data_IF_723766801698
#
_entry.id   IF_723766801698
#
_cell.length_a   1.000
_cell.length_b   1.000
_cell.length_c   1.000
_cell.angle_alpha   90.00
_cell.angle_beta   90.00
_cell.angle_gamma   90.00
#
_symmetry.space_group_name_H-M   'P 1'
#
loop_
_entity.id
_entity.type
_entity.pdbx_description
1 polymer ?
#
# COMPACT_ATOMS: atom_id res chain seq x y z
N UNK A 1 -13.63 -1.91 4.12
CA UNK A 1 -12.72 -2.87 3.67
C UNK A 1 -11.60 -2.52 2.55
N UNK A 2 -10.74 -3.20 2.13
CA UNK A 2 -9.70 -2.79 1.12
C UNK A 2 -9.19 -4.86 0.80
N UNK A 3 -8.61 -4.74 -0.28
CA UNK A 3 -7.92 -6.10 -0.68
C UNK A 3 -7.01 -5.79 -0.31
N UNK A 4 -5.78 -6.66 -0.41
CA UNK A 4 -4.69 -6.27 -0.27
C UNK A 4 -3.32 -7.46 -1.22
N UNK A 5 -3.99 -9.20 -2.03
CA UNK A 5 -3.62 -9.48 -2.55
C UNK A 5 -4.54 -9.83 -3.67
N UNK A 6 -3.84 -10.43 -4.68
CA UNK A 6 -4.98 -10.74 -5.91
C UNK A 6 -4.73 -12.45 -6.21
N UNK A 7 -4.99 -12.95 -6.80
CA UNK A 7 -4.68 -14.13 -6.96
C UNK A 7 -3.90 -13.92 -8.39
N UNK A 8 -2.28 -14.45 -8.32
CA UNK A 8 -1.25 -14.38 -9.55
C UNK A 8 -1.14 -15.75 -9.90
N UNK A 9 -0.20 -15.79 -11.08
CA UNK A 9 -0.26 -17.07 -11.68
C UNK A 9 1.48 -16.99 -12.31
N UNK A 10 2.89 -18.01 -11.75
CA UNK A 10 4.01 -17.88 -11.84
C UNK A 10 3.99 -18.32 -13.64
N UNK A 11 3.97 -18.35 -14.55
CA UNK A 11 4.07 -19.22 -16.32
C UNK A 11 5.54 -19.63 -15.79
N UNK A 12 6.36 -19.18 -15.12
CA UNK A 12 7.78 -19.85 -15.16
C UNK A 12 7.67 -21.04 -14.52
N UNK A 13 7.25 -21.36 -12.91
CA UNK A 13 7.20 -22.27 -12.13
C UNK A 13 5.92 -22.80 -12.24
N UNK A 14 4.83 -22.27 -12.99
CA UNK A 14 3.76 -23.28 -13.08
C UNK A 14 2.87 -23.47 -11.98
N UNK A 15 2.87 -21.86 -11.15
CA UNK A 15 2.39 -21.97 -9.97
C UNK A 15 1.61 -20.99 -9.88
N UNK A 16 0.89 -21.51 -8.92
CA UNK A 16 -0.69 -20.53 -8.77
C UNK A 16 -0.48 -19.71 -7.13
N UNK A 17 -0.34 -17.86 -7.05
CA UNK A 17 0.25 -17.59 -6.10
C UNK A 17 -1.34 -17.30 -5.39
N UNK A 18 -2.06 -18.13 -4.15
CA UNK A 18 -3.15 -17.00 -3.67
C UNK A 18 -3.08 -15.83 -2.93
N UNK A 19 -4.14 -15.42 -3.06
CA UNK A 19 -4.54 -13.87 -2.73
C UNK A 19 -4.60 -13.98 -1.04
N UNK A 20 -4.38 -15.29 -0.03
CA UNK A 20 -5.18 -15.58 0.84
C UNK A 20 -3.37 -14.51 1.72
N UNK A 21 -3.98 -14.29 2.42
CA UNK A 21 -2.84 -13.52 3.64
C UNK A 21 -2.36 -14.39 4.77
N UNK A 22 -1.32 -14.93 4.87
CA UNK A 22 -0.79 -15.71 5.87
C UNK A 22 -0.68 -14.74 6.90
N UNK A 23 -0.15 -13.80 6.83
CA UNK A 23 0.42 -12.87 7.84
C UNK A 23 0.20 -11.59 8.05
N UNK A 24 -0.17 -10.57 9.09
CA UNK A 24 0.16 -8.88 9.39
C UNK A 24 0.76 -8.60 10.84
N UNK A 25 1.66 -7.60 10.28
CA UNK A 25 2.49 -7.71 11.57
C UNK A 25 2.17 -5.55 10.87
N UNK A 26 1.54 -4.99 12.56
CA UNK A 26 1.67 -3.63 12.41
C UNK A 26 3.12 -2.95 12.36
N UNK A 27 3.14 -1.77 12.06
CA UNK A 27 4.74 -0.95 12.40
C UNK A 27 4.03 -0.13 13.37
N UNK A 28 5.47 0.21 14.61
CA UNK A 28 5.34 1.26 15.69
C UNK A 28 4.72 2.66 14.85
N UNK A 29 3.97 3.23 15.22
CA UNK A 29 2.78 4.93 14.88
C UNK A 29 3.86 5.40 15.07
N UNK A 30 4.48 6.24 13.77
CA UNK A 30 5.16 7.39 13.69
C UNK A 30 4.60 8.91 13.58
N UNK A 31 3.30 8.33 12.92
CA UNK A 31 2.57 9.43 12.70
C UNK A 31 1.16 9.44 12.67
N UNK A 32 0.31 10.67 12.43
CA UNK A 32 -1.39 10.10 12.39
C UNK A 32 -1.75 9.22 11.33
N UNK A 33 -1.07 8.90 10.54
CA UNK A 33 -1.19 7.74 9.75
C UNK A 33 -0.66 6.12 10.38
N UNK A 34 -1.43 5.08 10.30
CA UNK A 34 -0.83 3.80 10.60
C UNK A 34 -0.09 2.85 9.59
N UNK A 35 0.38 2.09 9.95
CA UNK A 35 1.02 1.21 8.79
C UNK A 35 1.34 -0.19 9.27
N UNK A 36 1.24 -1.44 8.34
CA UNK A 36 1.08 -2.59 8.28
C UNK A 36 1.55 -3.20 7.31
N UNK A 37 2.22 -4.03 7.48
CA UNK A 37 2.95 -5.40 6.55
C UNK A 37 1.95 -6.58 6.33
N UNK A 38 0.99 -6.86 5.30
CA UNK A 38 0.52 -8.15 4.75
C UNK A 38 1.48 -9.03 3.84
N UNK A 39 1.65 -10.04 4.11
CA UNK A 39 2.40 -10.61 2.95
C UNK A 39 0.95 -12.22 2.63
N UNK A 40 1.72 -12.60 1.15
CA UNK A 40 0.72 -14.16 1.04
C UNK A 40 2.26 -14.52 0.86
N UNK A 41 1.73 -16.10 0.11
CA UNK A 41 2.81 -17.01 -0.09
C UNK A 41 4.37 -16.39 -0.86
N UNK A 42 3.64 -15.41 -1.35
CA UNK A 42 5.02 -15.08 -2.32
C UNK A 42 5.39 -13.34 -2.21
N UNK A 43 4.79 -12.09 -1.82
CA UNK A 43 4.85 -10.88 -1.41
C UNK A 43 4.71 -10.81 -0.23
N UNK A 44 5.32 -9.69 0.29
CA UNK A 44 4.74 -8.80 1.26
C UNK A 44 4.77 -7.43 0.72
N UNK A 45 3.52 -6.94 1.26
CA UNK A 45 2.70 -5.93 1.25
C UNK A 45 3.07 -4.48 2.05
N UNK A 46 3.38 -3.39 2.28
CA UNK A 46 3.25 -2.24 3.15
C UNK A 46 2.20 -1.84 2.68
N UNK A 47 1.49 -1.53 3.74
CA UNK A 47 0.09 -0.09 3.72
C UNK A 47 0.10 0.51 4.76
N UNK A 48 -0.38 1.92 4.27
CA UNK A 48 -0.45 3.20 5.14
C UNK A 48 -2.30 3.11 5.41
N UNK A 49 -2.43 3.24 5.82
CA UNK A 49 -3.80 3.47 6.76
C UNK A 49 -3.68 4.91 7.02
N UNK A 50 -4.93 5.42 7.05
CA UNK A 50 -4.82 6.78 7.19
C UNK A 50 -6.22 7.46 7.14
N UNK A 51 -6.52 8.65 8.21
CA UNK A 51 -7.47 9.16 8.27
C UNK A 51 -7.66 10.12 6.91
N UNK A 52 -9.03 10.98 6.66
CA UNK A 52 -9.12 11.95 5.56
C UNK A 52 -10.42 12.52 5.99
N UNK A 53 -10.03 13.46 7.14
CA UNK A 53 -11.47 14.61 7.21
C UNK A 53 -11.20 16.08 6.17
N UNK A 54 -10.98 15.90 5.35
CA UNK A 54 -10.87 17.11 4.72
C UNK A 54 -10.55 16.53 3.59
N UNK A 55 -11.03 17.65 2.58
CA UNK A 55 -11.26 17.45 0.53
C UNK A 55 -11.30 18.38 0.33
N UNK A 56 -10.05 18.74 -1.39
CA UNK A 56 -9.96 20.24 -2.03
C UNK A 56 -11.39 19.83 -3.07
N UNK A 57 -11.95 21.18 -3.18
CA UNK A 57 -12.81 21.63 -3.70
C UNK A 57 -12.94 22.70 -4.72
N UNK A 58 -13.73 22.83 -5.59
CA UNK A 58 -13.36 24.09 -6.45
C UNK A 58 -12.40 24.12 -7.62
N UNK A 59 -12.06 23.13 -7.67
CA UNK A 59 -11.36 22.61 -9.26
C UNK A 59 -12.02 23.71 -10.62
N UNK A 60 -10.53 23.77 -10.82
CA UNK A 60 -11.15 24.73 -12.83
C UNK A 60 -12.05 23.57 -13.84
N UNK A 61 -11.24 22.56 -13.49
CA UNK A 61 -11.91 21.99 -15.14
C UNK A 61 -13.23 21.16 -14.02
N UNK A 62 -13.63 20.87 -13.29
CA UNK A 62 -14.61 19.73 -12.45
C UNK A 62 -15.56 20.65 -11.52
N UNK A 63 -16.68 20.49 -11.91
CA UNK A 63 -18.43 20.97 -10.85
C UNK A 63 -17.75 20.32 -10.12
N UNK A 64 -19.00 20.20 -8.66
CA UNK A 64 -18.39 20.03 -7.76
C UNK A 64 -19.87 18.93 -7.82
N UNK A 65 -20.58 18.34 -8.95
CA UNK A 65 -20.90 16.90 -9.30
C UNK A 65 -19.83 16.09 -9.96
N UNK A 66 -18.61 16.52 -10.37
CA UNK A 66 -17.64 15.67 -11.03
C UNK A 66 -17.69 15.86 -12.58
N UNK A 67 -18.55 16.67 -12.78
CA UNK A 67 -18.58 17.00 -14.46
C UNK A 67 -17.41 17.62 -15.14
N UNK A 68 -16.72 17.30 -16.15
CA UNK A 68 -15.62 17.89 -16.65
C UNK A 68 -16.18 19.30 -17.45
N UNK A 69 -15.55 20.32 -17.18
CA UNK A 69 -16.26 21.69 -18.07
C UNK A 69 -14.64 21.63 -19.01
N UNK A 70 -15.54 22.39 -19.97
CA UNK A 70 -14.31 22.74 -21.45
C UNK A 70 -13.57 23.52 -20.94
N UNK A 71 -12.10 23.73 -21.44
CA UNK A 71 -10.95 24.49 -21.35
C UNK A 71 -11.43 25.80 -21.59
N UNK A 72 -12.31 25.50 -22.64
CA UNK A 72 -12.64 27.04 -23.69
C UNK A 72 -13.72 27.51 -22.57
N UNK A 73 -14.38 26.73 -21.45
CA UNK A 73 -15.07 27.62 -20.97
C UNK A 73 -14.56 28.58 -18.98
N UNK A 74 -13.45 28.39 -19.30
CA UNK A 74 -12.58 29.05 -18.15
C UNK A 74 -12.76 30.31 -18.33
N UNK A 75 -13.20 31.42 -17.58
CA UNK A 75 -13.13 32.99 -18.12
C UNK A 75 -11.83 33.29 -16.60
N UNK A 76 -11.63 32.31 -15.90
CA UNK A 76 -10.59 33.21 -14.86
C UNK A 76 -10.20 31.51 -13.95
N UNK A 77 -8.33 31.71 -13.95
CA UNK A 77 -8.49 30.34 -12.98
C UNK A 77 -8.67 30.55 -11.24
N UNK A 78 -8.94 29.72 -10.85
CA UNK A 78 -9.16 29.72 -9.09
C UNK A 78 -8.66 28.34 -8.54
N UNK A 79 -7.86 28.56 -7.28
CA UNK A 79 -7.38 27.65 -6.30
C UNK A 79 -8.21 26.89 -5.90
N UNK A 80 -8.02 25.20 -5.73
CA UNK A 80 -8.93 24.16 -5.03
C UNK A 80 -9.56 24.76 -3.04
N UNK A 81 -9.57 25.07 -2.72
CA UNK A 81 -9.93 25.64 -1.08
C UNK A 81 -10.85 23.84 -1.00
N UNK A 82 -9.90 24.07 0.85
CA UNK A 82 -9.81 22.72 1.32
C UNK A 82 -10.49 23.00 2.90
N UNK A 83 -11.77 22.05 2.72
CA UNK A 83 -13.19 21.88 2.97
C UNK A 83 -13.20 20.77 4.11
N UNK A 84 -13.70 21.01 5.45
CA UNK A 84 -14.10 20.03 6.20
C UNK A 84 -14.85 19.11 5.53
N UNK A 85 -15.14 17.29 5.80
CA UNK A 85 -15.67 16.62 5.22
C UNK A 85 -15.85 15.12 5.73
N UNK A 86 -16.56 14.52 5.90
CA UNK A 86 -17.03 13.52 6.67
C UNK A 86 -15.69 12.50 7.04
N UNK A 87 -15.56 12.18 8.05
CA UNK A 87 -13.94 11.12 8.52
C UNK A 87 -14.40 10.27 7.33
N UNK A 88 -12.94 9.81 6.41
CA UNK A 88 -13.02 8.82 5.77
C UNK A 88 -11.45 8.03 5.75
N UNK A 89 -11.88 6.61 6.12
CA UNK A 89 -10.20 5.82 6.65
C UNK A 89 -9.75 5.34 4.85
N UNK A 90 -9.02 5.74 4.77
CA UNK A 90 -7.95 5.33 3.42
C UNK A 90 -7.02 4.31 3.48
N UNK A 91 -6.81 3.07 2.80
CA UNK A 91 -5.93 2.44 3.17
C UNK A 91 -5.54 2.69 1.47
N UNK A 92 -3.81 2.88 1.71
CA UNK A 92 -3.26 2.42 0.49
C UNK A 92 -1.96 2.11 0.59
N UNK A 93 -1.77 1.39 -0.97
CA UNK A 93 -0.54 0.50 -0.60
C UNK A 93 0.94 1.02 -1.22
N UNK A 94 1.46 1.03 -0.48
CA UNK A 94 3.25 1.72 -0.20
C UNK A 94 4.29 1.13 -1.07
N UNK A 95 4.51 -0.18 -0.84
CA UNK A 95 5.17 -0.66 -1.26
C UNK A 95 4.79 -2.11 -1.09
N UNK A 96 5.60 -3.14 -2.61
CA UNK A 96 5.69 -4.42 -2.42
C UNK A 96 7.07 -4.81 -2.66
N UNK A 97 7.34 -5.91 -1.65
CA UNK A 97 8.63 -6.56 -2.17
C UNK A 97 8.26 -7.81 -2.44
N UNK A 98 8.54 -8.56 -3.42
CA UNK A 98 8.65 -9.64 -4.16
C UNK A 98 9.35 -10.51 -4.41
N UNK A 99 9.99 -11.62 -4.77
CA UNK A 99 10.91 -12.18 -5.91
C UNK A 99 12.10 -12.63 -4.96
N UNK A 100 11.67 -12.78 -4.07
CA UNK A 100 13.03 -12.91 -3.02
C UNK A 100 13.02 -14.40 -2.12
N UNK A 101 11.90 -14.95 -2.51
CA UNK A 101 11.54 -16.21 -1.40
C UNK A 101 11.25 -17.17 -2.80
N UNK A 102 12.25 -18.36 -2.90
CA UNK A 102 11.52 -19.62 -3.86
C UNK A 102 10.62 -20.20 -3.19
N UNK A 103 10.47 -20.54 -1.92
CA UNK A 103 9.17 -21.21 -1.20
C UNK A 103 7.96 -20.60 -0.53
N UNK A 104 7.03 -20.53 0.12
CA UNK A 104 6.25 -20.44 1.00
C UNK A 104 6.74 -19.24 2.00
N UNK A 105 6.52 -17.70 1.83
CA UNK A 105 6.55 -17.00 3.17
C UNK A 105 5.67 -17.56 4.52
N UNK A 106 6.19 -18.22 5.63
CA UNK A 106 5.34 -18.64 5.83
C UNK A 106 5.08 -17.66 7.67
N UNK A 107 6.02 -16.57 7.91
CA UNK A 107 6.62 -15.26 8.77
C UNK A 107 6.79 -14.32 8.17
N UNK A 108 6.34 -13.23 8.54
CA UNK A 108 7.43 -11.87 8.38
C UNK A 108 7.40 -11.33 9.97
N UNK A 109 8.70 -10.67 10.48
CA UNK A 109 8.65 -9.73 11.73
C UNK A 109 9.20 -8.10 11.75
N UNK A 110 9.17 -7.72 11.86
CA UNK A 110 9.57 -6.31 12.04
C UNK A 110 10.70 -6.26 12.71
N UNK A 111 11.91 -5.90 12.83
CA UNK A 111 13.21 -5.38 13.66
C UNK A 111 12.72 -4.18 14.32
N UNK A 112 13.35 -3.73 15.60
CA UNK A 112 13.22 -2.86 16.78
C UNK A 112 13.81 -1.02 16.04
N UNK A 113 14.54 -1.43 14.98
CA UNK A 113 15.13 -0.23 14.57
C UNK A 113 14.21 0.36 13.64
N UNK A 114 12.89 -0.26 12.93
CA UNK A 114 11.38 0.35 12.59
C UNK A 114 12.08 1.12 11.23
N UNK A 115 13.39 0.17 10.69
CA UNK A 115 13.95 0.54 9.14
C UNK A 115 13.86 -0.66 8.72
N UNK A 116 13.99 -2.35 9.09
CA UNK A 116 14.31 -3.29 8.36
C UNK A 116 13.00 -4.38 9.12
N UNK A 117 12.59 -5.21 8.45
CA UNK A 117 12.26 -6.29 8.53
C UNK A 117 12.48 -7.83 7.83
N UNK A 118 12.25 -8.78 9.00
CA UNK A 118 12.57 -10.15 8.49
C UNK A 118 11.06 -10.73 7.67
N UNK A 119 11.49 -11.95 6.39
CA UNK A 119 10.45 -12.59 6.02
C UNK A 119 11.40 -14.10 5.98
N UNK A 120 10.33 -14.99 5.93
CA UNK A 120 10.93 -16.22 6.54
C UNK A 120 10.14 -17.11 5.50
N UNK A 121 10.89 -17.77 4.92
CA UNK A 121 9.97 -19.45 4.00
C UNK A 121 10.92 -20.75 4.75
N UNK A 122 10.09 -21.66 3.79
CA UNK A 122 10.53 -22.88 4.00
C UNK A 122 12.14 -23.24 4.37
N UNK A 123 13.36 -22.74 3.68
CA UNK A 123 14.41 -23.15 3.44
C UNK A 123 15.15 -21.64 3.82
N UNK A 124 14.90 -20.61 3.65
CA UNK A 124 15.38 -19.24 4.00
C UNK A 124 14.98 -18.47 4.85
N UNK A 125 15.57 -17.05 5.29
CA UNK A 125 15.52 -16.13 5.65
C UNK A 125 15.64 -15.26 5.11
N UNK A 126 15.14 -13.52 4.91
CA UNK A 126 15.79 -12.77 4.00
C UNK A 126 15.35 -11.51 5.50
N UNK A 127 16.65 -10.47 4.53
CA UNK A 127 16.10 -9.26 5.50
C UNK A 127 15.75 -8.04 4.80
N UNK A 128 15.11 -7.27 5.21
CA UNK A 128 14.60 -6.18 3.85
C UNK A 128 14.77 -4.57 4.57
N UNK A 129 14.82 -3.81 3.53
CA UNK A 129 14.82 -2.64 4.20
C UNK A 129 13.62 -2.31 3.76
N UNK A 130 12.40 -1.34 5.14
CA UNK A 130 10.92 -1.20 4.63
C UNK A 130 11.48 0.26 3.53
N UNK A 131 12.00 0.56 2.90
CA UNK A 131 12.15 1.59 2.33
C UNK A 131 12.89 0.93 0.58
N UNK A 132 13.34 0.16 0.75
CA UNK A 132 14.17 -0.74 -0.36
C UNK A 132 13.33 -1.79 -1.28
N UNK A 133 12.87 -1.88 -1.81
CA UNK A 133 11.90 -3.12 -2.47
C UNK A 133 12.47 -3.97 -3.75
N UNK A 134 14.07 -3.61 -4.24
CA UNK A 134 14.09 -4.35 -5.11
C UNK A 134 15.58 -5.44 -4.70
N UNK A 135 15.43 -5.42 -3.55
CA UNK A 135 16.35 -6.05 -2.98
C UNK A 135 16.80 -6.71 -1.65
N UNK A 136 17.18 -7.56 -1.19
CA UNK A 136 16.89 -8.08 0.27
C UNK A 136 18.64 -8.76 0.41
N UNK A 137 18.75 -8.48 2.06
CA UNK A 137 20.41 -9.10 2.18
C UNK A 137 20.25 -10.14 3.13
#
# INVERSE_FOLDING_TARGET
TFHSHEPEFDYLKSLEIEEKINQIRWLKRKNAAHFLLSTNDKTVKLWKISEKTKRAEGYNLRDDDGIIRSSNSLTNLRIPVIRPMELMVEATPKRVFANAHAYHINSISLNSDQETFLSADDLRINLWHTEVTDQSF
#
